data_IF_677822274155
#
_entry.id   IF_677822274155
#
_cell.length_a   1.000
_cell.length_b   1.000
_cell.length_c   1.000
_cell.angle_alpha   90.00
_cell.angle_beta   90.00
_cell.angle_gamma   90.00
#
_symmetry.space_group_name_H-M   'P 1'
#
loop_
_entity.id
_entity.type
_entity.pdbx_description
1 polymer ?
#
# COMPACT_ATOMS: atom_id res chain seq x y z
N UNK A 1 3.64 26.90 16.55
CA UNK A 1 5.29 26.56 16.49
C UNK A 1 6.17 25.78 15.05
N UNK A 2 6.22 26.54 14.15
CA UNK A 2 6.09 26.17 12.61
C UNK A 2 7.67 25.09 12.83
N UNK A 3 6.67 23.97 12.08
CA UNK A 3 8.20 22.94 11.84
C UNK A 3 8.75 23.37 10.64
N UNK A 4 10.11 23.25 10.76
CA UNK A 4 11.01 23.70 9.65
C UNK A 4 10.89 22.76 8.69
N UNK A 5 11.01 23.23 7.66
CA UNK A 5 10.97 22.24 5.98
C UNK A 5 11.93 21.67 5.60
N UNK A 6 13.43 21.78 6.96
CA UNK A 6 14.49 21.08 6.35
C UNK A 6 14.92 20.50 7.68
N UNK A 7 14.24 19.59 8.43
CA UNK A 7 14.54 18.28 9.87
C UNK A 7 15.43 17.71 9.19
N UNK A 8 17.02 17.35 9.24
CA UNK A 8 18.03 16.39 8.51
C UNK A 8 17.15 15.34 8.58
N UNK A 9 16.41 14.63 9.38
CA UNK A 9 15.45 13.24 9.48
C UNK A 9 14.79 12.67 8.06
N UNK A 10 13.91 13.87 7.46
CA UNK A 10 13.49 13.73 6.54
C UNK A 10 13.85 13.77 5.16
N UNK A 11 15.30 14.44 5.01
CA UNK A 11 16.49 14.30 3.77
C UNK A 11 16.70 12.92 4.37
N UNK A 12 17.38 12.64 5.58
CA UNK A 12 18.05 11.64 5.89
C UNK A 12 17.50 10.05 5.79
N UNK A 13 16.31 10.07 5.84
CA UNK A 13 15.23 8.71 5.40
C UNK A 13 15.37 8.54 4.16
N UNK A 14 15.00 9.84 3.21
CA UNK A 14 15.11 9.84 1.72
C UNK A 14 16.52 9.29 1.16
N UNK A 15 17.81 10.13 1.39
CA UNK A 15 18.98 9.64 1.52
C UNK A 15 19.31 8.79 2.11
N UNK A 16 19.08 7.80 2.78
CA UNK A 16 19.42 6.59 3.41
C UNK A 16 18.76 5.53 2.58
N UNK A 17 17.80 5.40 2.23
CA UNK A 17 16.79 4.47 1.63
C UNK A 17 16.79 4.60 -0.31
N UNK A 18 17.46 6.08 -0.80
CA UNK A 18 17.44 5.67 -1.93
C UNK A 18 18.91 6.02 -2.36
N UNK A 19 19.68 5.86 -1.88
CA UNK A 19 21.05 5.91 -2.26
C UNK A 19 21.44 4.11 -2.18
N UNK A 20 21.37 3.54 -3.43
CA UNK A 20 21.87 2.05 -3.61
C UNK A 20 23.52 2.25 -2.83
N UNK A 21 23.98 0.97 -1.98
CA UNK A 21 25.25 0.52 -1.88
C UNK A 21 25.30 -0.26 -3.18
N UNK A 22 26.09 -0.64 -3.80
CA UNK A 22 26.83 -2.10 -4.71
C UNK A 22 27.07 -2.55 -3.30
N UNK A 23 26.53 -4.16 -3.88
CA UNK A 23 27.37 -5.21 -2.70
C UNK A 23 28.68 -5.35 -2.36
N UNK A 24 28.77 -5.35 -1.07
CA UNK A 24 30.38 -6.15 -0.88
C UNK A 24 30.68 -7.20 0.59
N UNK A 25 31.18 -8.18 0.08
CA UNK A 25 30.95 -9.43 1.39
C UNK A 25 31.43 -8.86 2.48
N UNK A 26 30.86 -9.01 3.53
CA UNK A 26 31.89 -9.62 4.38
C UNK A 26 31.36 -10.96 5.85
N UNK A 27 31.90 -11.80 5.91
CA UNK A 27 31.83 -12.65 6.74
C UNK A 27 32.17 -12.94 8.06
N UNK A 28 31.94 -13.71 8.81
CA UNK A 28 32.38 -13.84 10.29
C UNK A 28 31.03 -13.28 11.74
N UNK A 29 31.06 -14.16 12.54
CA UNK A 29 31.89 -15.32 13.10
C UNK A 29 30.73 -15.47 14.40
N UNK A 30 30.82 -17.07 14.64
CA UNK A 30 30.48 -18.06 15.64
C UNK A 30 29.50 -17.54 16.71
N UNK A 31 28.53 -19.20 17.06
CA UNK A 31 28.83 -20.17 18.07
C UNK A 31 28.43 -19.94 19.78
N UNK A 32 27.78 -20.42 20.16
CA UNK A 32 27.54 -20.59 21.22
C UNK A 32 26.44 -21.86 22.07
N UNK A 33 27.40 -23.41 22.50
CA UNK A 33 26.49 -24.43 23.17
C UNK A 33 25.99 -24.07 24.66
N UNK A 34 25.03 -24.52 25.30
CA UNK A 34 24.04 -26.02 24.77
C UNK A 34 23.99 -26.32 26.75
N UNK A 35 22.80 -26.51 27.09
CA UNK A 35 22.16 -27.69 28.24
C UNK A 35 21.63 -27.19 29.62
N UNK A 36 20.30 -27.08 29.32
CA UNK A 36 19.48 -28.43 30.31
C UNK A 36 19.13 -27.96 31.81
N UNK A 37 18.13 -27.49 32.32
CA UNK A 37 17.57 -28.20 33.43
C UNK A 37 15.69 -28.51 33.75
N UNK A 38 15.27 -29.86 33.54
CA UNK A 38 13.91 -29.78 33.75
C UNK A 38 14.22 -30.94 35.58
N UNK A 39 13.00 -31.80 35.94
CA UNK A 39 11.94 -31.51 35.96
C UNK A 39 11.09 -30.77 37.35
N UNK A 40 9.92 -31.35 37.45
CA UNK A 40 8.95 -32.04 38.26
C UNK A 40 7.01 -31.20 38.52
N UNK A 41 6.24 -32.36 38.62
CA UNK A 41 4.73 -31.52 39.04
C UNK A 41 4.50 -32.79 40.11
N UNK A 42 3.86 -32.55 40.65
CA UNK A 42 2.15 -32.93 40.64
C UNK A 42 1.15 -32.27 40.87
N UNK A 43 -0.29 -33.04 40.35
CA UNK A 43 -1.39 -33.21 41.26
C UNK A 43 -3.10 -32.20 41.31
N UNK A 44 -3.47 -32.24 39.82
CA UNK A 44 -4.86 -32.82 40.53
C UNK A 44 -6.05 -31.94 41.59
N UNK A 45 -6.84 -31.84 41.72
CA UNK A 45 -8.23 -31.78 42.18
C UNK A 45 -9.89 -30.76 41.57
N UNK A 46 -10.85 -31.40 42.01
CA UNK A 46 -12.07 -30.61 41.55
C UNK A 46 -13.36 -31.85 41.85
N UNK A 47 -14.39 -31.06 42.16
CA UNK A 47 -15.23 -30.46 41.94
C UNK A 47 -16.63 -29.30 43.53
N UNK A 48 -17.17 -28.55 43.22
CA UNK A 48 -18.30 -28.55 43.83
C UNK A 48 -18.98 -27.29 42.99
N UNK A 49 -19.84 -27.10 43.09
CA UNK A 49 -20.61 -25.93 42.23
C UNK A 49 -22.20 -26.26 41.96
N UNK A 50 -22.79 -25.25 42.91
CA UNK A 50 -23.98 -24.72 43.12
C UNK A 50 -24.04 -23.62 41.99
N UNK A 51 -24.42 -23.42 41.34
CA UNK A 51 -24.13 -22.13 40.37
C UNK A 51 -25.06 -21.50 40.55
N UNK A 52 -25.03 -19.93 41.04
CA UNK A 52 -25.92 -18.87 40.96
C UNK A 52 -25.58 -18.35 39.23
N UNK A 53 -26.35 -17.55 39.18
CA UNK A 53 -26.58 -16.99 37.31
C UNK A 53 -26.13 -15.70 37.88
N UNK A 54 -24.59 -15.64 37.37
CA UNK A 54 -23.80 -14.68 37.99
C UNK A 54 -23.56 -14.11 36.31
N UNK A 55 -24.11 -13.21 36.06
CA UNK A 55 -24.01 -12.45 34.65
C UNK A 55 -22.36 -11.94 34.57
N UNK A 56 -21.58 -12.36 34.13
CA UNK A 56 -20.18 -12.51 33.58
C UNK A 56 -19.70 -11.08 33.62
N UNK A 57 -19.17 -9.79 34.20
CA UNK A 57 -18.48 -8.88 34.01
C UNK A 57 -17.66 -8.65 32.35
N UNK A 58 -17.20 -9.78 32.13
CA UNK A 58 -16.30 -9.90 31.17
C UNK A 58 -16.86 -10.39 29.17
N UNK A 59 -18.02 -9.54 29.15
CA UNK A 59 -18.39 -9.64 27.56
C UNK A 59 -17.83 -10.30 26.96
N UNK A 60 -16.07 -10.08 26.45
CA UNK A 60 -15.27 -9.98 25.47
C UNK A 60 -14.97 -11.79 25.90
N UNK A 61 -14.24 -12.32 26.91
CA UNK A 61 -14.39 -14.00 27.25
C UNK A 61 -16.09 -14.61 26.35
N UNK A 62 -16.92 -14.10 26.71
CA UNK A 62 -18.27 -14.41 26.90
C UNK A 62 -18.57 -14.83 25.04
N UNK A 63 -18.29 -13.59 24.14
CA UNK A 63 -18.24 -13.30 22.89
C UNK A 63 -17.16 -14.37 22.70
N UNK A 64 -16.26 -14.99 23.00
CA UNK A 64 -15.22 -15.74 22.21
C UNK A 64 -15.43 -16.85 22.90
N UNK A 65 -16.43 -17.63 23.75
CA UNK A 65 -17.22 -18.80 24.08
C UNK A 65 -18.34 -19.14 22.93
N UNK A 66 -18.84 -18.01 22.84
CA UNK A 66 -19.85 -18.63 21.67
C UNK A 66 -19.74 -18.19 20.76
N UNK A 67 -18.51 -17.88 20.24
CA UNK A 67 -18.29 -18.26 18.86
C UNK A 67 -17.02 -18.99 18.73
N UNK A 68 -17.37 -19.86 19.26
CA UNK A 68 -16.69 -22.02 18.94
C UNK A 68 -15.94 -21.79 18.27
N UNK A 69 -14.82 -22.72 19.08
CA UNK A 69 -13.51 -23.48 18.21
C UNK A 69 -14.09 -23.86 17.07
N UNK A 70 -13.72 -23.14 16.30
CA UNK A 70 -13.42 -23.65 14.63
C UNK A 70 -11.92 -24.87 14.73
N UNK A 71 -11.49 -25.78 16.08
CA UNK A 71 -10.68 -26.77 15.90
C UNK A 71 -11.32 -27.94 16.36
N UNK A 72 -11.59 -29.24 15.77
CA UNK A 72 -10.91 -30.38 16.24
C UNK A 72 -10.68 -31.53 14.80
N UNK A 73 -10.05 -31.62 14.59
CA UNK A 73 -9.03 -32.78 14.20
C UNK A 73 -10.52 -33.56 13.20
N UNK A 74 -9.96 -33.67 12.21
CA UNK A 74 -10.10 -35.45 11.53
C UNK A 74 -9.09 -35.24 10.34
N UNK A 75 -8.19 -36.70 10.40
CA UNK A 75 -7.09 -36.84 9.32
C UNK A 75 -7.24 -37.40 8.10
N UNK A 76 -6.79 -36.59 7.33
CA UNK A 76 -6.47 -37.04 5.58
C UNK A 76 -5.83 -36.30 4.98
N UNK A 77 -4.68 -36.47 4.45
CA UNK A 77 -3.79 -35.49 3.60
C UNK A 77 -4.16 -35.19 2.17
N UNK A 78 -3.56 -33.87 2.02
CA UNK A 78 -3.54 -33.07 0.69
C UNK A 78 -2.57 -32.18 0.92
N UNK A 79 -1.23 -31.93 0.33
CA UNK A 79 -0.43 -30.77 0.17
C UNK A 79 -1.06 -29.97 -0.51
N UNK A 80 -1.53 -28.58 0.26
CA UNK A 80 -2.15 -27.36 -0.30
C UNK A 80 -0.72 -26.29 0.27
N UNK A 81 0.56 -26.22 -0.53
CA UNK A 81 1.24 -24.94 -0.49
C UNK A 81 0.30 -23.81 -1.05
N UNK A 82 -0.05 -23.37 -0.07
CA UNK A 82 -0.64 -22.00 -0.14
C UNK A 82 -0.15 -20.93 -0.48
N UNK A 83 0.59 -20.60 -1.49
CA UNK A 83 1.28 -19.35 -2.17
C UNK A 83 0.55 -18.12 -1.30
N UNK A 84 0.83 -17.64 -0.39
CA UNK A 84 -0.19 -16.05 -0.33
C UNK A 84 -0.34 -15.03 -1.38
N UNK A 85 0.37 -15.57 -2.31
CA UNK A 85 0.24 -14.18 -3.58
C UNK A 85 -0.83 -14.35 -4.07
N UNK A 86 -2.01 -14.40 -3.77
CA UNK A 86 -3.22 -14.66 -5.05
C UNK A 86 -4.51 -14.32 -3.83
N UNK A 87 -4.23 -13.23 -2.57
CA UNK A 87 -5.53 -13.50 -1.43
C UNK A 87 -6.60 -12.25 -2.10
N UNK A 88 -7.49 -11.99 -3.76
CA UNK A 88 -8.28 -11.43 -4.19
C UNK A 88 -10.12 -11.41 -3.31
N UNK A 89 -9.77 -11.27 -1.77
CA UNK A 89 -10.82 -11.77 -1.06
C UNK A 89 -10.68 -10.11 -0.32
N UNK A 90 -11.82 -9.87 0.08
CA UNK A 90 -12.05 -8.96 1.27
C UNK A 90 -10.99 -8.65 2.05
N UNK A 91 -10.33 -7.34 2.74
CA UNK A 91 -9.67 -7.74 3.52
C UNK A 91 -9.89 -7.71 5.24
N UNK A 92 -9.52 -8.90 5.59
CA UNK A 92 -9.97 -9.47 7.20
C UNK A 92 -9.27 -8.74 7.67
N UNK A 93 -9.57 -7.42 8.70
CA UNK A 93 -8.53 -6.72 9.43
C UNK A 93 -8.37 -7.96 10.45
N UNK A 94 -9.00 -9.14 10.82
CA UNK A 94 -8.91 -9.85 12.07
C UNK A 94 -7.58 -10.78 11.44
N UNK A 95 -7.39 -11.22 10.08
CA UNK A 95 -6.01 -11.81 9.54
C UNK A 95 -4.94 -10.97 9.96
N UNK A 96 -5.53 -9.23 9.27
CA UNK A 96 -4.42 -8.07 9.00
C UNK A 96 -3.80 -8.19 10.36
N UNK A 97 -4.39 -8.08 11.61
CA UNK A 97 -4.11 -7.96 13.04
C UNK A 97 -3.19 -9.18 13.37
N UNK A 98 -2.47 -10.41 12.68
CA UNK A 98 -1.96 -10.78 13.23
C UNK A 98 -0.55 -10.89 12.16
N UNK A 99 -0.12 -10.01 11.15
CA UNK A 99 0.89 -9.63 10.59
C UNK A 99 1.79 -8.71 11.26
N UNK A 100 3.24 -8.70 11.08
CA UNK A 100 3.77 -7.71 11.64
C UNK A 100 3.31 -6.63 11.07
N UNK A 101 4.00 -5.25 11.32
CA UNK A 101 3.44 -3.69 10.62
C UNK A 101 3.71 -3.54 9.28
N UNK A 102 5.28 -4.13 8.93
CA UNK A 102 5.53 -4.40 7.50
C UNK A 102 4.70 -4.99 6.32
N UNK A 103 4.53 -6.54 7.10
CA UNK A 103 3.43 -7.04 6.28
C UNK A 103 2.18 -6.49 6.20
N UNK A 104 1.61 -5.91 7.05
CA UNK A 104 0.47 -4.93 7.59
C UNK A 104 0.41 -4.17 6.21
N UNK A 105 1.56 -3.25 5.94
CA UNK A 105 1.42 -1.88 4.81
C UNK A 105 1.35 -2.69 3.45
N UNK A 106 2.25 -3.20 3.71
CA UNK A 106 2.18 -4.40 2.59
C UNK A 106 0.84 -4.80 1.87
N UNK A 107 0.06 -5.80 2.73
CA UNK A 107 -1.30 -6.03 2.51
C UNK A 107 -1.77 -5.01 2.13
N UNK A 108 -2.03 -4.30 3.35
CA UNK A 108 -2.75 -3.06 2.34
C UNK A 108 -3.05 -2.47 1.41
N UNK A 109 -1.56 -2.07 0.96
CA UNK A 109 -1.19 -1.81 -0.51
C UNK A 109 -1.42 -2.57 -1.30
N UNK A 110 -1.33 -3.62 -1.17
CA UNK A 110 -1.30 -5.15 -2.42
C UNK A 110 -2.88 -5.39 -2.80
N UNK A 111 -3.88 -4.59 -1.28
CA UNK A 111 -5.55 -5.14 -1.95
C UNK A 111 -5.91 -3.77 -2.30
N UNK A 112 -5.30 -2.76 -1.80
CA UNK A 112 -6.25 -1.09 -2.35
C UNK A 112 -5.57 -0.57 -3.28
N UNK A 113 -4.52 -0.75 -3.60
CA UNK A 113 -3.55 -0.17 -4.88
C UNK A 113 -2.74 1.10 -5.10
N UNK A 114 -4.23 2.02 -4.47
CA UNK A 114 -3.83 3.14 -3.57
C UNK A 114 -4.62 3.59 -2.73
N UNK A 115 -3.81 4.33 -1.62
CA UNK A 115 -4.28 4.88 -0.55
C UNK A 115 -3.76 6.26 -0.07
N UNK A 116 -4.73 7.16 0.56
CA UNK A 116 -3.86 8.31 1.43
C UNK A 116 -2.95 7.64 2.61
N UNK A 117 -2.28 8.53 2.96
CA UNK A 117 -1.67 8.24 4.14
C UNK A 117 -2.52 8.10 5.67
N UNK A 118 -3.51 8.86 5.71
CA UNK A 118 -4.30 8.80 7.13
C UNK A 118 -5.17 7.36 6.90
N UNK A 119 -5.30 6.94 5.28
CA UNK A 119 -6.10 5.76 5.73
C UNK A 119 -5.42 4.56 5.48
N UNK A 120 -4.18 4.34 5.52
CA UNK A 120 -2.89 3.66 5.57
C UNK A 120 -2.88 3.51 7.32
N UNK A 121 -2.80 4.46 7.76
CA UNK A 121 -2.68 5.00 9.01
C UNK A 121 -3.57 4.01 10.44
N UNK A 122 -4.65 4.15 9.17
CA UNK A 122 -6.01 4.13 10.52
C UNK A 122 -6.36 2.68 10.32
N UNK A 123 -5.47 1.98 9.01
CA UNK A 123 -5.73 0.27 8.53
C UNK A 123 -4.74 -0.08 9.43
N UNK A 124 -3.64 0.13 9.29
CA UNK A 124 -2.55 -0.43 10.12
C UNK A 124 -2.90 -1.03 11.95
N UNK A 125 -3.38 -2.13 12.11
CA UNK A 125 -3.46 -2.17 13.61
C UNK A 125 -2.66 -2.24 14.36
N UNK A 126 -1.53 -2.20 14.17
CA UNK A 126 -0.52 -2.41 15.53
C UNK A 126 -0.11 -0.24 15.52
N UNK A 127 0.19 0.08 16.82
CA UNK A 127 0.59 1.54 16.97
C UNK A 127 2.02 1.96 15.94
N UNK A 128 2.05 2.67 15.31
CA UNK A 128 3.50 3.00 14.38
C UNK A 128 3.52 4.13 14.43
N UNK A 129 4.66 4.89 14.53
CA UNK A 129 5.29 6.15 14.44
C UNK A 129 5.01 6.11 13.08
N UNK A 130 4.60 7.46 12.70
CA UNK A 130 4.51 8.62 11.54
C UNK A 130 5.96 8.02 10.43
N UNK A 131 6.95 8.61 11.08
CA UNK A 131 8.36 8.56 10.42
C UNK A 131 8.39 6.75 9.80
N UNK A 132 8.38 5.78 11.22
CA UNK A 132 8.37 4.53 10.30
C UNK A 132 7.44 3.74 9.72
N UNK A 133 6.14 4.53 9.65
CA UNK A 133 4.81 4.32 8.19
C UNK A 133 5.71 4.90 6.85
N UNK A 134 6.36 5.88 7.14
CA UNK A 134 6.66 6.51 5.80
C UNK A 134 7.46 5.63 5.54
N UNK A 135 8.75 5.31 6.20
CA UNK A 135 9.75 4.51 6.01
C UNK A 135 9.43 3.49 5.08
N UNK A 136 8.41 2.35 5.53
CA UNK A 136 7.90 1.34 5.25
C UNK A 136 6.36 1.74 3.54
N UNK A 137 6.35 3.11 3.38
CA UNK A 137 5.73 3.25 2.37
C UNK A 137 6.48 3.65 1.54
N UNK A 138 7.81 4.11 1.53
CA UNK A 138 8.75 4.30 0.84
C UNK A 138 9.48 2.95 0.06
N UNK A 139 9.12 1.89 0.47
CA UNK A 139 9.50 0.57 0.29
C UNK A 139 9.39 0.16 -0.99
N UNK A 140 7.57 0.07 -0.15
CA UNK A 140 6.42 -0.71 -1.12
C UNK A 140 5.93 0.36 -2.16
N UNK A 141 5.74 1.37 -2.04
CA UNK A 141 4.98 2.43 -2.48
C UNK A 141 5.39 3.60 -3.29
N UNK A 142 4.86 4.32 -4.42
CA UNK A 142 5.14 5.53 -4.99
C UNK A 142 4.20 6.63 -4.55
N UNK A 143 4.61 7.71 -4.44
CA UNK A 143 3.95 9.23 -4.32
C UNK A 143 3.34 9.55 -5.77
N UNK A 144 1.46 9.49 -5.73
CA UNK A 144 0.95 9.82 -6.63
C UNK A 144 -0.04 10.85 -6.46
N UNK A 145 0.25 12.16 -6.60
CA UNK A 145 -0.89 13.52 -5.82
C UNK A 145 -1.06 12.93 -4.46
N UNK A 146 0.06 12.84 -3.53
CA UNK A 146 -0.69 12.79 -2.40
C UNK A 146 -0.76 11.42 -1.74
N UNK A 147 -1.25 10.73 -2.64
CA UNK A 147 -1.81 9.75 -2.13
C UNK A 147 -0.26 8.38 -2.42
N UNK A 148 -0.71 7.27 -1.96
CA UNK A 148 0.37 6.31 -1.92
C UNK A 148 0.19 5.01 -2.94
N UNK A 149 0.64 4.96 -3.75
CA UNK A 149 0.43 3.65 -4.96
C UNK A 149 1.39 2.59 -4.30
N UNK A 150 0.85 1.19 -4.32
CA UNK A 150 1.85 0.08 -4.56
C UNK A 150 2.70 0.53 -6.36
N UNK A 151 3.70 0.30 -5.78
CA UNK A 151 5.22 0.01 -7.29
C UNK A 151 4.51 -1.28 -8.11
N UNK A 152 4.47 -0.81 -9.02
CA UNK A 152 3.94 -1.71 -10.14
C UNK A 152 4.77 -2.96 -10.26
N UNK A 153 5.97 -3.54 -9.77
CA UNK A 153 6.76 -4.74 -9.32
C UNK A 153 6.39 -5.54 -8.61
N UNK A 154 5.31 -4.99 -7.35
CA UNK A 154 4.51 -5.92 -6.65
C UNK A 154 2.96 -6.43 -7.11
N UNK A 155 2.71 -5.87 -8.00
CA UNK A 155 1.46 -6.19 -8.88
C UNK A 155 1.52 -7.16 -9.97
N UNK A 156 2.24 -6.95 -11.11
CA UNK A 156 2.21 -7.67 -11.83
C UNK A 156 3.76 -8.68 -12.20
N UNK A 157 4.13 -9.82 -12.21
CA UNK A 157 5.54 -10.17 -12.82
C UNK A 157 6.20 -9.91 -14.03
N UNK A 158 4.97 -9.70 -14.88
CA UNK A 158 5.49 -9.38 -16.47
C UNK A 158 6.52 -7.91 -16.94
N UNK A 159 7.62 -7.89 -16.80
CA UNK A 159 8.34 -6.34 -17.18
C UNK A 159 7.26 -5.67 -17.99
N UNK A 160 6.29 -5.95 -18.83
CA UNK A 160 6.03 -4.89 -19.89
C UNK A 160 4.66 -4.72 -19.48
N UNK A 161 4.04 -5.26 -18.62
CA UNK A 161 2.91 -4.79 -17.78
C UNK A 161 2.90 -4.07 -16.60
N UNK A 162 4.27 -4.00 -15.53
CA UNK A 162 4.95 -3.13 -14.91
C UNK A 162 5.59 -1.65 -15.26
N UNK A 163 5.92 -2.02 -16.63
CA UNK A 163 6.16 -0.70 -17.54
C UNK A 163 4.81 -0.02 -18.03
N UNK A 164 4.17 -0.51 -18.47
CA UNK A 164 2.25 -0.33 -19.03
C UNK A 164 1.89 0.29 -17.29
N UNK A 165 2.15 -0.48 -16.10
CA UNK A 165 1.70 0.81 -15.06
C UNK A 165 2.00 1.57 -14.65
N UNK A 166 3.29 1.70 -14.57
CA UNK A 166 4.04 2.80 -14.30
C UNK A 166 3.66 3.89 -14.91
N UNK A 167 3.88 3.62 -16.88
CA UNK A 167 3.10 4.62 -17.40
C UNK A 167 1.69 5.47 -17.18
N UNK A 168 0.65 4.53 -16.97
CA UNK A 168 -0.39 4.80 -16.98
C UNK A 168 -0.14 5.74 -15.26
N UNK A 169 0.45 5.49 -14.35
CA UNK A 169 0.14 6.35 -13.07
C UNK A 169 1.01 7.90 -13.65
N UNK A 170 1.63 7.56 -13.91
CA UNK A 170 2.47 8.59 -14.66
C UNK A 170 1.45 9.73 -15.83
N UNK A 171 0.91 9.01 -16.45
CA UNK A 171 -0.43 9.50 -17.60
C UNK A 171 -1.07 10.43 -16.49
N UNK A 172 -1.73 9.85 -15.81
CA UNK A 172 -3.19 10.12 -14.50
C UNK A 172 -2.00 11.14 -13.85
N UNK A 173 -0.67 11.09 -13.26
CA UNK A 173 -0.75 12.33 -12.63
C UNK A 173 -0.77 13.37 -13.35
N UNK A 174 -0.01 13.67 -14.59
CA UNK A 174 -0.32 14.88 -15.70
C UNK A 174 -1.60 15.34 -15.90
N UNK A 175 -2.47 14.34 -16.04
CA UNK A 175 -3.67 14.78 -15.90
C UNK A 175 -4.78 15.20 -14.89
N UNK A 176 -3.90 14.82 -13.95
CA UNK A 176 -4.18 15.18 -12.32
C UNK A 176 -3.70 16.67 -12.08
N UNK A 177 -2.44 16.88 -12.53
CA UNK A 177 -1.77 18.09 -11.97
C UNK A 177 -2.83 19.46 -12.68
N UNK A 178 -3.29 19.28 -13.48
CA UNK A 178 -4.10 20.06 -14.35
C UNK A 178 -5.04 20.35 -13.47
N UNK A 179 -5.80 20.27 -12.28
CA UNK A 179 -6.67 20.15 -11.35
C UNK A 179 -6.29 21.52 -10.68
N UNK A 180 -6.56 22.31 -11.24
CA UNK A 180 -5.91 23.92 -10.34
C UNK A 180 -7.80 23.80 -9.86
N UNK A 181 -7.37 24.24 -8.37
CA UNK A 181 -8.87 24.55 -7.59
C UNK A 181 -8.79 25.63 -7.96
N UNK A 182 -10.47 26.36 -7.84
CA UNK A 182 -10.92 27.71 -8.39
C UNK A 182 -10.03 28.52 -6.92
N UNK A 183 -9.22 29.56 -7.35
CA UNK A 183 -8.79 30.27 -6.27
C UNK A 183 -9.65 31.31 -6.24
N UNK A 184 -10.41 31.43 -4.85
CA UNK A 184 -10.89 32.45 -4.67
C UNK A 184 -10.17 33.56 -4.18
N UNK A 185 -10.45 34.70 -5.53
CA UNK A 185 -9.71 36.09 -5.71
C UNK A 185 -9.45 36.44 -6.88
N UNK A 186 -10.28 37.06 -7.34
CA UNK A 186 -10.20 38.24 -9.01
C UNK A 186 -11.30 38.30 -9.22
N UNK A 187 -11.78 39.02 -9.10
CA UNK A 187 -13.02 39.70 -9.44
C UNK A 187 -13.00 40.30 -11.28
N UNK A 188 -13.64 39.04 -11.91
CA UNK A 188 -13.91 40.16 -13.37
C UNK A 188 -13.16 38.60 -14.43
N UNK A 189 -13.34 37.69 -14.34
CA UNK A 189 -13.01 37.02 -15.62
C UNK A 189 -14.24 35.66 -15.65
N UNK A 190 -14.95 35.02 -16.73
CA UNK A 190 -16.30 34.77 -16.97
C UNK A 190 -16.44 33.28 -16.32
N UNK A 191 -17.51 33.17 -16.07
CA UNK A 191 -18.18 31.78 -15.51
C UNK A 191 -17.66 30.44 -15.96
N UNK A 192 -17.55 29.11 -15.17
CA UNK A 192 -17.57 27.90 -14.99
C UNK A 192 -17.47 27.17 -16.60
N UNK A 193 -16.00 26.64 -16.77
CA UNK A 193 -15.85 25.70 -17.15
C UNK A 193 -15.07 24.71 -16.60
N UNK A 194 -15.13 23.60 -15.74
CA UNK A 194 -13.66 22.53 -15.57
C UNK A 194 -13.09 22.55 -16.99
N UNK A 195 -11.59 22.47 -17.01
CA UNK A 195 -11.32 22.20 -18.10
C UNK A 195 -11.70 20.90 -18.84
N UNK A 196 -12.49 20.83 -20.11
CA UNK A 196 -13.25 19.70 -20.12
C UNK A 196 -12.39 18.18 -20.68
N UNK A 197 -10.38 18.50 -19.95
CA UNK A 197 -9.79 17.36 -20.22
C UNK A 197 -8.84 17.15 -18.54
N UNK A 198 -10.15 17.13 -17.94
CA UNK A 198 -9.61 16.87 -16.83
C UNK A 198 -9.91 14.96 -16.36
N UNK A 199 -8.23 14.12 -17.22
CA UNK A 199 -8.70 13.18 -16.90
C UNK A 199 -8.20 11.84 -18.23
N UNK A 200 -7.90 10.97 -18.46
CA UNK A 200 -7.03 10.51 -18.96
C UNK A 200 -7.92 9.92 -20.48
N UNK A 201 -7.96 9.69 -21.36
CA UNK A 201 -8.77 9.22 -22.40
C UNK A 201 -8.52 8.00 -22.77
N UNK A 202 -10.44 7.47 -23.22
CA UNK A 202 -10.83 5.78 -22.46
C UNK A 202 -9.21 4.86 -23.54
N UNK A 203 -9.29 5.59 -24.75
CA UNK A 203 -8.50 4.92 -26.20
C UNK A 203 -6.76 5.58 -25.95
N UNK A 204 -6.65 6.19 -25.35
CA UNK A 204 -5.02 6.45 -25.34
C UNK A 204 -4.24 5.84 -24.42
N UNK A 205 -4.52 5.22 -23.56
CA UNK A 205 -3.81 4.05 -22.70
C UNK A 205 -3.45 2.98 -23.64
N UNK A 206 -4.70 2.31 -23.96
CA UNK A 206 -4.56 1.21 -24.83
C UNK A 206 -3.82 0.86 -26.24
N UNK A 207 -3.60 2.14 -26.89
CA UNK A 207 -3.36 2.78 -28.03
C UNK A 207 -1.67 2.62 -27.61
N UNK A 208 -1.55 3.18 -27.00
CA UNK A 208 -0.31 3.30 -26.45
C UNK A 208 0.59 1.95 -26.14
N UNK A 209 -0.28 1.25 -25.37
CA UNK A 209 0.15 0.39 -25.03
C UNK A 209 -0.34 -1.55 -25.52
N UNK A 210 -1.20 -1.19 -26.57
CA UNK A 210 -1.63 -2.55 -27.46
C UNK A 210 -1.91 -3.91 -26.32
N UNK A 211 -2.26 -3.56 -24.97
CA UNK A 211 -2.88 -4.67 -24.26
C UNK A 211 -3.97 -5.19 -24.88
N UNK A 212 -4.65 -6.19 -24.03
CA UNK A 212 -5.90 -6.51 -24.37
C UNK A 212 -6.48 -5.65 -23.81
N UNK A 213 -8.55 -5.58 -23.95
CA UNK A 213 -9.20 -4.57 -23.19
C UNK A 213 -9.38 -4.99 -21.81
N UNK A 214 -9.38 -6.40 -21.56
CA UNK A 214 -9.65 -6.28 -20.12
C UNK A 214 -8.14 -6.39 -19.40
N UNK A 215 -6.96 -6.67 -20.19
CA UNK A 215 -6.06 -5.77 -19.33
C UNK A 215 -6.05 -4.70 -18.88
N UNK A 216 -6.21 -4.03 -20.11
CA UNK A 216 -6.30 -2.38 -19.94
C UNK A 216 -7.50 -2.61 -18.81
N UNK A 217 -8.37 -2.51 -18.89
CA UNK A 217 -9.50 -2.58 -17.92
C UNK A 217 -9.19 -2.76 -16.48
N UNK A 218 -8.71 -3.42 -16.34
CA UNK A 218 -8.43 -4.66 -15.25
C UNK A 218 -7.05 -3.25 -14.55
N UNK A 219 -6.04 -2.96 -15.02
CA UNK A 219 -4.84 -1.98 -14.69
C UNK A 219 -5.49 -0.91 -14.70
N UNK A 220 -6.63 -0.25 -15.40
CA UNK A 220 -7.14 1.10 -14.60
C UNK A 220 -8.38 0.94 -13.53
N UNK A 221 -8.91 -0.40 -13.40
CA UNK A 221 -9.68 -0.72 -12.24
C UNK A 221 -9.29 -0.44 -10.90
N UNK A 222 -7.90 -0.78 -10.91
CA UNK A 222 -6.95 -0.81 -9.67
C UNK A 222 -6.84 0.49 -9.28
N UNK A 223 -6.22 1.93 -10.05
CA UNK A 223 -6.05 2.92 -10.04
C UNK A 223 -6.94 4.34 -9.84
N UNK A 224 -7.75 3.98 -10.65
CA UNK A 224 -8.55 5.04 -11.63
C UNK A 224 -10.07 4.34 -11.57
N UNK A 225 -11.12 5.36 -11.72
CA UNK A 225 -12.44 5.35 -11.71
C UNK A 225 -12.64 5.76 -13.04
N UNK A 226 -13.49 5.57 -14.20
CA UNK A 226 -14.29 6.08 -15.04
C UNK A 226 -15.06 6.70 -15.16
N UNK A 227 -15.27 8.55 -14.93
CA UNK A 227 -15.93 9.65 -15.01
C UNK A 227 -16.27 10.18 -16.57
N UNK A 228 -17.61 9.92 -16.86
CA UNK A 228 -17.79 10.23 -18.46
C UNK A 228 -17.04 9.55 -19.06
N UNK A 229 -16.21 10.63 -20.02
CA UNK A 229 -15.69 10.28 -21.15
C UNK A 229 -14.16 9.87 -21.07
N UNK A 230 -13.81 10.06 -19.50
CA UNK A 230 -11.89 9.98 -19.27
C UNK A 230 -11.83 9.54 -18.09
N UNK A 231 -10.64 8.26 -17.65
CA UNK A 231 -10.02 8.04 -16.54
C UNK A 231 -9.80 8.64 -15.88
N UNK A 232 -9.80 9.03 -14.26
CA UNK A 232 -9.10 9.64 -13.18
C UNK A 232 -8.87 9.01 -12.43
N UNK A 233 -7.96 9.19 -11.31
CA UNK A 233 -7.25 8.88 -10.37
C UNK A 233 -9.00 8.80 -8.86
N UNK A 234 -8.40 7.18 -8.95
CA UNK A 234 -9.87 6.76 -7.54
C UNK A 234 -9.75 8.08 -6.61
N UNK A 235 -9.05 8.63 -6.04
CA UNK A 235 -8.72 9.22 -5.04
C UNK A 235 -8.25 10.94 -5.22
N UNK A 236 -9.18 11.94 -4.83
CA UNK A 236 -8.79 13.45 -5.12
C UNK A 236 -7.25 13.33 -4.76
N UNK A 237 -6.60 14.65 -5.05
CA UNK A 237 -4.82 14.75 -4.63
C UNK A 237 -5.26 15.16 -2.81
N UNK A 238 -4.16 14.39 -2.26
CA UNK A 238 -4.36 14.54 -0.52
C UNK A 238 -3.17 15.76 -0.63
N UNK A 239 -3.93 17.08 -0.06
CA UNK A 239 -3.28 18.22 -0.41
C UNK A 239 -3.06 18.44 1.12
N UNK A 240 -3.30 17.84 2.36
CA UNK A 240 -2.54 17.65 3.41
C UNK A 240 -1.46 17.33 3.49
N UNK A 241 -1.51 15.78 3.06
CA UNK A 241 0.18 15.35 3.58
C UNK A 241 0.96 16.18 2.18
N UNK A 242 0.77 16.72 1.36
CA UNK A 242 1.62 17.37 0.49
C UNK A 242 2.41 18.14 0.87
N UNK A 243 1.07 19.27 1.36
CA UNK A 243 1.62 20.18 2.65
C UNK A 243 2.29 19.83 3.48
N UNK A 244 2.25 19.18 4.57
CA UNK A 244 2.77 18.24 5.74
C UNK A 244 4.49 17.90 4.90
N UNK A 245 4.52 17.27 4.01
CA UNK A 245 5.78 16.54 3.76
C UNK A 245 6.51 16.90 2.18
N UNK A 246 6.48 18.32 2.06
CA UNK A 246 7.14 19.04 0.93
C UNK A 246 8.22 18.44 0.27
N UNK A 247 9.60 18.16 1.38
CA UNK A 247 10.11 17.28 0.35
C UNK A 247 9.85 15.98 -0.02
N UNK A 248 9.12 15.14 0.41
CA UNK A 248 9.18 13.80 -0.36
C UNK A 248 8.11 13.84 -1.34
N UNK A 249 7.17 15.49 -1.70
CA UNK A 249 6.42 15.54 -2.83
C UNK A 249 7.79 15.94 -3.72
N UNK A 250 8.75 16.79 -3.52
CA UNK A 250 10.04 17.00 -4.32
C UNK A 250 10.22 16.03 -5.04
N UNK A 251 10.89 15.12 -3.99
CA UNK A 251 10.92 13.77 -4.41
C UNK A 251 11.10 13.10 -5.65
N UNK A 252 9.79 12.99 -5.47
CA UNK A 252 8.95 11.93 -6.50
C UNK A 252 8.76 12.78 -7.80
N UNK A 253 8.30 14.27 -7.33
CA UNK A 253 7.93 15.03 -8.80
C UNK A 253 9.08 14.76 -10.10
N UNK A 254 10.29 14.79 -9.34
CA UNK A 254 11.74 14.39 -10.14
C UNK A 254 11.60 13.20 -10.36
N UNK A 255 11.51 12.28 -9.50
CA UNK A 255 11.41 10.91 -9.71
C UNK A 255 10.49 10.21 -11.22
N UNK A 256 9.06 10.66 -11.08
CA UNK A 256 8.25 10.96 -11.97
C UNK A 256 8.53 11.21 -12.99
N UNK A 257 9.13 12.70 -13.31
CA UNK A 257 9.75 13.08 -14.37
C UNK A 257 10.67 12.30 -15.29
N UNK A 258 11.73 11.65 -14.57
CA UNK A 258 12.68 10.51 -15.02
C UNK A 258 12.18 9.47 -15.65
N UNK A 259 11.41 8.44 -14.65
CA UNK A 259 10.38 7.78 -14.67
C UNK A 259 9.31 7.33 -15.74
N UNK A 260 8.79 8.86 -16.19
CA UNK A 260 8.24 9.08 -17.50
C UNK A 260 8.68 8.64 -18.52
N UNK A 261 10.29 9.09 -18.64
CA UNK A 261 11.10 9.12 -20.08
C UNK A 261 11.22 7.42 -20.17
N UNK A 262 11.66 6.54 -19.20
CA UNK A 262 12.34 5.67 -18.81
C UNK A 262 11.23 4.78 -19.47
N UNK A 263 10.37 4.76 -19.14
CA UNK A 263 8.56 3.55 -19.20
C UNK A 263 8.24 3.81 -20.66
N UNK A 264 8.54 5.28 -21.16
CA UNK A 264 7.85 5.35 -22.84
C UNK A 264 8.82 4.62 -23.42
N UNK A 265 10.05 5.03 -23.22
CA UNK A 265 11.18 3.76 -24.51
C UNK A 265 10.76 2.32 -23.81
N UNK A 266 10.60 1.66 -22.08
CA UNK A 266 10.40 0.59 -22.52
C UNK A 266 9.27 0.08 -22.89
N UNK A 267 8.06 1.08 -23.20
CA UNK A 267 6.81 0.31 -23.63
C UNK A 267 7.39 0.39 -25.19
N UNK A 268 7.80 1.58 -25.43
CA UNK A 268 7.88 1.26 -27.68
C UNK A 268 8.92 0.07 -27.86
N UNK A 269 9.68 -0.06 -27.28
CA UNK A 269 10.86 -1.09 -27.40
C UNK A 269 10.02 -2.36 -27.29
N UNK A 270 9.47 -3.00 -26.10
CA UNK A 270 8.64 -4.00 -26.19
C UNK A 270 7.24 -4.19 -26.22
N UNK A 271 6.59 -3.25 -26.99
CA UNK A 271 5.57 -3.75 -27.99
C UNK A 271 5.82 -3.79 -29.15
N UNK A 272 6.74 -3.62 -29.58
CA UNK A 272 7.34 -3.62 -31.60
C UNK A 272 8.26 -4.61 -31.45
N UNK A 273 8.38 -5.73 -29.43
CA UNK A 273 9.26 -6.57 -29.96
C UNK A 273 8.37 -7.72 -30.59
#
# INVERSE_FOLDING_TARGET
>A
TFYDAETPEALDIIRTLCSTPVASDDEDDKTEKDLLAEPSAPASASPSSSQDILFVSNTRSYLRALCGHASEKNNGGGSASQNPAHATGPLGYGALAKLSPDQQVFTILRHRHVESFATIQRLVTVPIAESELLRLLLQYAVLVLGNWAIKSMYVYDDMYEISCRDLLLALLIRSGAAFVPPSQGGAGSDACTPPASAGLPKEAFRSATRLSLDRVSQMLQEVAVCSSSAWRLKLPPDAAFLAAHPAIQRHFDQWWKQRLQQVVKEVHQRRDA
#
